data_IF_480311894890
#
_entry.id   IF_480311894890
#
_cell.length_a   1.000
_cell.length_b   1.000
_cell.length_c   1.000
_cell.angle_alpha   90.00
_cell.angle_beta   90.00
_cell.angle_gamma   90.00
#
_symmetry.space_group_name_H-M   'P 1'
#
loop_
_entity.id
_entity.type
_entity.pdbx_description
1 polymer ?
#
# COMPACT_ATOMS: atom_id res chain seq x y z
N UNK A 1 -4.53 -22.23 -7.96
CA UNK A 1 -3.39 -21.95 -6.62
C UNK A 1 -4.01 -23.13 -5.99
N UNK A 2 -3.50 -24.06 -5.12
CA UNK A 2 -4.02 -24.86 -4.22
C UNK A 2 -3.62 -24.45 -2.90
N UNK A 3 -4.92 -23.97 -2.20
CA UNK A 3 -5.23 -23.03 -0.94
C UNK A 3 -4.80 -23.92 0.28
N UNK A 4 -4.19 -24.11 1.25
CA UNK A 4 -4.52 -24.39 3.05
C UNK A 4 -4.37 -23.56 3.39
N UNK A 5 -4.99 -23.43 4.26
CA UNK A 5 -5.16 -22.92 5.62
C UNK A 5 -5.31 -23.12 7.12
N UNK A 6 -4.72 -22.88 7.97
CA UNK A 6 -4.95 -23.22 9.66
C UNK A 6 -4.68 -21.92 10.34
N UNK A 7 -5.30 -22.50 12.04
CA UNK A 7 -5.35 -21.35 12.76
C UNK A 7 -3.96 -22.39 13.98
N UNK A 8 -3.42 -21.24 14.70
CA UNK A 8 -3.21 -19.95 14.90
C UNK A 8 -2.98 -18.93 13.39
N UNK A 9 -3.28 -17.84 13.56
CA UNK A 9 -2.15 -16.54 12.77
C UNK A 9 -0.85 -17.10 13.51
N UNK A 10 -0.09 -16.84 12.28
CA UNK A 10 1.12 -16.36 12.74
C UNK A 10 1.78 -15.78 12.49
N UNK A 11 2.11 -14.82 13.04
CA UNK A 11 2.50 -12.81 13.36
C UNK A 11 3.49 -13.04 12.57
N UNK A 12 4.16 -12.14 11.13
CA UNK A 12 5.69 -11.73 10.62
C UNK A 12 6.48 -13.04 10.46
N UNK A 13 5.71 -14.20 10.00
CA UNK A 13 6.43 -15.63 9.80
C UNK A 13 7.58 -15.56 8.54
N UNK A 14 8.14 -16.37 8.58
CA UNK A 14 9.08 -16.63 7.39
C UNK A 14 9.32 -17.90 7.57
N UNK A 15 8.60 -18.58 5.73
CA UNK A 15 8.24 -20.07 5.52
C UNK A 15 9.60 -20.26 5.07
N UNK A 16 10.26 -21.28 5.43
CA UNK A 16 11.69 -21.46 5.27
C UNK A 16 11.77 -23.30 4.88
N UNK A 17 12.33 -23.60 4.29
CA UNK A 17 12.10 -24.66 3.65
C UNK A 17 13.87 -25.40 3.94
N UNK A 18 14.32 -26.48 4.66
CA UNK A 18 15.33 -26.73 5.04
C UNK A 18 15.25 -28.50 5.46
N UNK A 19 16.54 -28.68 5.09
CA UNK A 19 16.22 -30.63 5.23
C UNK A 19 15.41 -31.20 4.45
N UNK A 20 14.43 -30.98 4.00
CA UNK A 20 13.11 -31.83 3.24
C UNK A 20 12.05 -31.40 4.42
N UNK A 21 11.77 -30.63 5.12
CA UNK A 21 11.18 -30.08 6.34
C UNK A 21 10.87 -28.69 5.61
N UNK A 22 9.39 -28.15 6.05
CA UNK A 22 9.06 -27.23 6.01
C UNK A 22 8.87 -26.50 7.77
N UNK A 23 9.27 -24.67 8.05
CA UNK A 23 9.15 -24.18 9.27
C UNK A 23 8.89 -23.04 9.20
N UNK A 24 8.22 -22.12 9.76
CA UNK A 24 7.56 -20.91 10.12
C UNK A 24 8.76 -20.48 11.16
N UNK A 25 9.45 -19.48 10.83
CA UNK A 25 10.15 -18.60 11.69
C UNK A 25 9.65 -17.21 11.92
N UNK A 26 9.10 -17.11 13.71
CA UNK A 26 7.95 -15.53 13.98
C UNK A 26 8.23 -15.50 15.37
N UNK A 27 7.38 -14.24 15.20
CA UNK A 27 7.02 -13.37 16.53
C UNK A 27 7.60 -12.20 16.81
N UNK A 28 6.83 -11.91 18.22
CA UNK A 28 7.72 -10.27 18.59
C UNK A 28 8.38 -9.99 19.86
N UNK A 29 9.65 -9.56 18.87
CA UNK A 29 10.83 -9.50 20.22
C UNK A 29 11.18 -10.70 20.29
N UNK A 30 10.53 -11.66 20.62
CA UNK A 30 10.95 -12.99 21.05
C UNK A 30 10.99 -13.70 19.89
N UNK A 31 12.00 -13.97 19.16
CA UNK A 31 11.43 -14.92 17.46
C UNK A 31 11.50 -16.44 17.82
N UNK A 32 10.95 -17.06 17.46
CA UNK A 32 10.76 -18.79 17.63
C UNK A 32 10.67 -19.05 16.04
N UNK A 33 10.53 -20.67 16.23
CA UNK A 33 10.89 -21.63 14.87
C UNK A 33 9.69 -22.74 14.97
N UNK A 34 8.89 -22.95 14.09
CA UNK A 34 7.94 -24.26 14.54
C UNK A 34 7.64 -24.72 13.33
N UNK A 35 8.13 -26.59 13.16
CA UNK A 35 7.79 -27.30 12.31
C UNK A 35 6.20 -27.26 11.55
N UNK A 36 5.89 -27.08 10.00
CA UNK A 36 4.86 -27.50 9.92
C UNK A 36 5.03 -28.95 8.95
N UNK A 37 3.74 -28.76 9.04
CA UNK A 37 3.19 -30.89 8.60
C UNK A 37 3.33 -30.98 7.07
N UNK A 38 4.15 -31.91 6.54
CA UNK A 38 4.71 -31.88 5.15
C UNK A 38 3.48 -31.64 4.02
N UNK A 39 2.45 -31.24 4.72
CA UNK A 39 1.31 -30.70 3.56
C UNK A 39 0.90 -29.59 3.75
N UNK A 40 1.64 -28.62 4.67
CA UNK A 40 1.56 -27.51 5.16
C UNK A 40 0.33 -26.69 5.64
N UNK A 41 -0.74 -28.08 6.03
CA UNK A 41 -1.98 -27.85 6.96
C UNK A 41 -2.04 -27.19 8.05
N UNK A 42 -0.82 -26.89 8.56
CA UNK A 42 -0.60 -26.44 10.05
C UNK A 42 1.06 -27.10 10.64
N UNK A 43 0.68 -26.22 12.19
CA UNK A 43 2.20 -26.66 12.60
C UNK A 43 1.88 -28.48 12.99
N UNK A 44 3.03 -29.06 13.18
CA UNK A 44 3.41 -30.30 13.30
C UNK A 44 3.38 -30.65 14.82
N UNK A 45 2.20 -31.20 15.59
CA UNK A 45 2.63 -31.54 16.68
C UNK A 45 3.41 -32.40 17.33
N UNK A 46 4.59 -32.00 18.34
CA UNK A 46 5.45 -32.66 18.51
C UNK A 46 6.66 -32.13 17.75
N UNK A 47 6.61 -31.81 16.60
CA UNK A 47 7.57 -31.15 15.74
C UNK A 47 8.83 -29.84 16.43
N UNK A 48 9.69 -29.26 15.92
CA UNK A 48 10.68 -28.68 16.58
C UNK A 48 9.70 -27.31 16.96
N UNK A 49 9.90 -26.52 17.85
CA UNK A 49 8.70 -25.91 18.41
C UNK A 49 10.06 -24.88 19.88
N UNK A 50 10.96 -23.84 19.23
CA UNK A 50 12.03 -23.38 19.82
C UNK A 50 11.97 -21.90 19.51
N UNK A 51 12.56 -21.07 21.11
CA UNK A 51 13.21 -19.99 20.91
C UNK A 51 14.48 -19.91 20.03
N UNK A 52 14.20 -19.02 18.85
CA UNK A 52 15.58 -18.81 18.52
C UNK A 52 16.54 -18.02 18.90
N UNK A 53 15.93 -16.60 18.88
CA UNK A 53 16.08 -15.13 19.43
C UNK A 53 15.19 -14.70 20.92
N UNK A 54 16.25 -14.31 21.45
CA UNK A 54 15.25 -14.34 23.23
C UNK A 54 14.44 -12.84 22.81
N UNK A 55 15.78 -11.57 22.32
CA UNK A 55 15.32 -10.26 22.27
C UNK A 55 15.81 -10.02 21.37
N UNK A 56 15.28 -10.02 20.26
CA UNK A 56 15.95 -9.06 18.63
C UNK A 56 16.31 -8.11 18.39
N UNK A 57 15.90 -7.24 19.92
CA UNK A 57 16.09 -5.81 19.62
C UNK A 57 17.65 -5.37 20.45
N UNK A 58 18.10 -6.57 21.36
CA UNK A 58 19.55 -6.51 21.57
C UNK A 58 20.79 -5.95 20.50
N UNK A 59 20.70 -6.30 19.70
CA UNK A 59 21.87 -5.81 18.89
C UNK A 59 21.83 -4.32 19.03
N UNK A 60 20.91 -4.01 19.18
CA UNK A 60 20.73 -2.05 18.79
C UNK A 60 21.38 -1.48 20.28
N UNK A 61 21.29 -2.48 21.55
CA UNK A 61 21.78 -1.75 22.74
C UNK A 61 20.92 -0.97 23.53
N UNK A 62 19.26 -0.65 23.22
CA UNK A 62 18.71 0.25 23.09
C UNK A 62 17.14 -0.31 23.89
N UNK A 63 16.58 -0.24 24.39
CA UNK A 63 15.14 -0.14 25.09
C UNK A 63 14.34 -0.22 23.42
N UNK A 64 13.62 -1.16 23.20
CA UNK A 64 12.67 -1.31 21.66
C UNK A 64 11.15 -0.43 22.26
N UNK A 65 11.01 0.49 21.21
CA UNK A 65 9.86 1.23 21.04
C UNK A 65 8.69 -0.02 20.30
N UNK A 66 9.68 -0.31 19.61
CA UNK A 66 8.87 -1.74 18.78
C UNK A 66 9.85 -2.71 18.81
N UNK A 67 9.52 -3.96 19.36
CA UNK A 67 9.99 -5.14 19.22
C UNK A 67 10.40 -5.65 18.22
N UNK A 68 11.24 -6.44 18.18
CA UNK A 68 11.82 -7.23 16.74
C UNK A 68 11.05 -7.80 16.31
N UNK A 69 10.59 -7.78 14.57
CA UNK A 69 9.30 -8.63 14.03
C UNK A 69 10.05 -8.43 12.38
N UNK A 70 8.49 -8.43 11.61
CA UNK A 70 9.22 -9.04 9.71
C UNK A 70 10.40 -9.99 9.77
N UNK A 71 10.19 -10.70 10.14
CA UNK A 71 11.33 -12.29 10.23
C UNK A 71 11.55 -12.41 8.62
N UNK A 72 12.68 -12.37 7.96
CA UNK A 72 12.75 -13.37 7.10
C UNK A 72 14.30 -14.01 6.95
N UNK A 73 14.33 -14.74 6.57
CA UNK A 73 16.00 -15.85 6.87
C UNK A 73 15.94 -16.42 5.49
N UNK A 74 17.57 -16.25 5.41
CA UNK A 74 18.00 -16.74 4.23
C UNK A 74 19.25 -17.54 4.52
N UNK A 75 19.64 -18.04 3.43
CA UNK A 75 20.59 -19.56 3.80
C UNK A 75 21.49 -18.80 2.24
N UNK A 76 22.69 -18.39 2.55
CA UNK A 76 23.87 -17.56 2.37
C UNK A 76 25.33 -18.62 2.56
N UNK A 77 25.77 -19.17 1.60
CA UNK A 77 27.16 -19.75 1.62
C UNK A 77 27.13 -21.14 3.38
N UNK A 78 25.91 -21.45 3.48
CA UNK A 78 26.12 -22.73 4.37
C UNK A 78 25.71 -22.20 5.53
N UNK A 79 25.16 -20.45 5.98
CA UNK A 79 25.16 -20.12 7.37
C UNK A 79 23.53 -19.45 7.05
N UNK A 80 22.96 -19.28 8.38
CA UNK A 80 21.44 -18.49 8.36
C UNK A 80 21.55 -17.16 8.28
N UNK A 81 20.85 -16.33 7.76
CA UNK A 81 20.88 -14.90 8.34
C UNK A 81 19.43 -14.70 8.45
N UNK A 82 18.88 -14.32 9.44
CA UNK A 82 17.66 -13.54 10.11
C UNK A 82 17.44 -12.38 10.12
N UNK A 83 16.63 -11.58 9.36
CA UNK A 83 16.29 -10.39 9.13
C UNK A 83 15.29 -9.91 10.04
N UNK A 84 15.15 -8.71 10.83
CA UNK A 84 14.23 -8.38 11.64
C UNK A 84 14.56 -6.72 11.16
N UNK A 85 13.40 -6.29 11.67
CA UNK A 85 12.86 -4.69 11.76
C UNK A 85 12.63 -4.71 13.45
N UNK A 86 13.21 -3.50 13.90
CA UNK A 86 13.31 -3.14 15.55
C UNK A 86 13.24 -1.72 14.71
N UNK A 87 12.33 -1.18 16.25
CA UNK A 87 12.27 0.55 16.28
C UNK A 87 12.99 1.29 17.94
N UNK A 88 13.83 1.28 18.30
CA UNK A 88 14.42 1.30 19.52
C UNK A 88 13.70 3.20 19.97
N UNK A 89 13.17 3.09 21.29
CA UNK A 89 12.50 3.97 21.70
C UNK A 89 13.16 5.73 21.51
N UNK A 90 12.77 6.60 20.79
CA UNK A 90 13.24 7.89 20.52
C UNK A 90 14.50 7.59 19.86
N UNK A 91 14.66 6.65 19.25
CA UNK A 91 14.87 6.51 17.07
C UNK A 91 14.21 5.77 16.22
N UNK A 92 15.00 5.86 15.43
CA UNK A 92 14.42 5.75 14.12
C UNK A 92 14.15 3.34 13.41
N UNK A 93 13.58 3.39 12.52
CA UNK A 93 13.39 1.81 12.38
C UNK A 93 14.60 1.67 11.80
N UNK A 94 15.19 0.25 12.35
CA UNK A 94 16.28 -0.07 12.22
C UNK A 94 16.36 -1.55 11.57
N UNK A 95 17.39 -1.66 10.82
CA UNK A 95 17.26 -3.35 10.15
C UNK A 95 18.63 -4.27 11.16
N UNK A 96 18.07 -4.98 11.43
CA UNK A 96 18.87 -5.81 12.28
C UNK A 96 19.08 -7.46 11.68
N UNK A 97 20.10 -8.26 11.68
CA UNK A 97 20.45 -9.23 10.92
C UNK A 97 21.37 -10.16 12.36
N UNK A 98 20.32 -11.35 12.14
CA UNK A 98 21.10 -12.53 13.13
C UNK A 98 21.86 -13.67 12.32
N UNK A 99 23.20 -14.01 12.63
CA UNK A 99 23.60 -15.24 12.07
C UNK A 99 23.77 -16.29 12.76
N UNK A 100 23.52 -17.78 11.89
CA UNK A 100 24.11 -19.20 12.90
C UNK A 100 24.66 -19.95 11.64
N UNK A 101 25.30 -20.99 12.39
CA UNK A 101 25.78 -22.07 11.52
C UNK A 101 24.81 -23.24 11.34
N UNK A 102 23.46 -23.35 11.79
CA UNK A 102 22.48 -24.39 11.74
C UNK A 102 21.09 -23.53 12.23
N UNK A 103 20.39 -24.11 11.40
CA UNK A 103 18.77 -23.37 11.63
C UNK A 103 18.26 -23.24 12.74
N UNK A 104 18.45 -24.08 13.43
CA UNK A 104 18.24 -23.95 15.03
C UNK A 104 19.15 -22.97 16.08
N UNK A 105 20.26 -22.59 15.41
CA UNK A 105 21.02 -21.67 16.28
C UNK A 105 22.37 -22.23 16.53
N UNK A 106 22.90 -21.38 17.62
CA UNK A 106 22.60 -20.40 17.91
C UNK A 106 22.95 -19.46 17.55
N UNK A 107 22.08 -17.93 17.33
CA UNK A 107 22.33 -16.81 16.75
C UNK A 107 23.20 -16.03 17.14
N UNK A 108 23.50 -14.99 17.05
CA UNK A 108 24.69 -14.04 17.27
C UNK A 108 23.95 -13.02 16.62
N UNK A 109 23.82 -11.96 16.68
CA UNK A 109 23.09 -10.58 16.15
C UNK A 109 23.93 -9.14 16.05
N UNK A 110 23.95 -8.28 14.53
CA UNK A 110 24.58 -7.27 14.50
C UNK A 110 23.32 -6.02 13.43
N UNK A 111 23.42 -5.14 13.93
CA UNK A 111 23.06 -4.11 13.23
C UNK A 111 23.38 -3.70 11.86
N UNK A 112 22.58 -4.32 10.73
CA UNK A 112 22.73 -3.79 9.84
C UNK A 112 22.80 -2.98 8.60
N UNK A 113 21.30 -2.01 9.27
CA UNK A 113 21.28 -0.68 8.38
C UNK A 113 20.36 0.41 9.61
N UNK A 114 21.21 1.39 10.13
CA UNK A 114 20.26 2.23 11.09
C UNK A 114 20.44 3.57 10.12
N UNK A 115 19.05 3.37 9.19
CA UNK A 115 19.64 5.05 8.24
C UNK A 115 18.34 5.42 7.58
N UNK A 116 17.83 6.71 7.88
CA UNK A 116 16.49 7.07 7.46
C UNK A 116 15.20 6.35 7.68
N UNK A 117 15.42 5.43 8.78
CA UNK A 117 14.48 4.74 9.16
C UNK A 117 14.40 3.86 7.79
N UNK A 118 14.85 3.28 6.95
CA UNK A 118 14.69 2.16 5.97
C UNK A 118 14.86 0.88 6.38
N UNK A 119 13.97 0.02 6.65
CA UNK A 119 14.24 -1.13 7.00
C UNK A 119 13.27 -2.52 6.57
N UNK A 120 12.99 -3.49 7.65
CA UNK A 120 12.05 -4.59 7.03
C UNK A 120 11.80 -5.25 5.38
N UNK A 121 12.54 -6.10 5.85
CA UNK A 121 12.78 -6.72 4.15
C UNK A 121 14.32 -7.82 4.18
N UNK A 122 14.44 -8.15 3.47
CA UNK A 122 15.77 -9.11 3.03
C UNK A 122 16.81 -8.58 2.19
N UNK A 123 17.39 -9.59 1.73
CA UNK A 123 18.40 -9.72 0.70
C UNK A 123 18.38 -10.64 -0.55
N UNK A 124 18.83 -10.32 -1.44
CA UNK A 124 18.52 -10.55 -3.09
C UNK A 124 19.95 -10.61 -3.45
N UNK A 125 20.57 -11.69 -4.50
CA UNK A 125 21.60 -11.42 -5.05
C UNK A 125 20.92 -11.66 -6.56
N UNK A 126 22.28 -11.11 -7.59
CA UNK A 126 22.25 -11.06 -9.19
C UNK A 126 22.68 -12.23 -9.58
N UNK A 127 22.34 -12.85 -11.15
CA UNK A 127 22.79 -13.42 -11.57
C UNK A 127 24.83 -13.51 -11.29
N UNK A 128 25.10 -12.22 -11.93
CA UNK A 128 26.37 -12.16 -11.77
C UNK A 128 27.11 -11.95 -10.29
N UNK A 129 26.20 -12.66 -9.16
CA UNK A 129 26.66 -12.35 -7.82
C UNK A 129 26.66 -11.28 -7.08
N UNK A 130 26.46 -9.86 -7.29
CA UNK A 130 26.30 -8.68 -6.97
C UNK A 130 24.81 -8.83 -5.72
N UNK A 131 25.34 -8.35 -4.50
CA UNK A 131 23.92 -7.91 -3.61
C UNK A 131 23.61 -7.43 -2.74
N UNK A 132 22.10 -7.24 -3.13
CA UNK A 132 21.29 -6.20 -2.85
C UNK A 132 20.43 -7.07 -1.72
N UNK A 133 20.22 -5.27 -0.94
CA UNK A 133 18.91 -5.61 0.27
C UNK A 133 17.79 -5.00 -0.65
N UNK A 134 16.59 -5.34 -0.18
CA UNK A 134 15.58 -4.74 -0.49
C UNK A 134 14.91 -4.58 0.95
N UNK A 135 14.09 -3.23 0.89
CA UNK A 135 13.66 -2.89 2.51
C UNK A 135 12.62 -1.88 2.03
N UNK A 136 12.08 -1.25 2.69
CA UNK A 136 10.80 0.13 2.82
C UNK A 136 11.03 1.54 3.46
N UNK A 137 11.12 2.06 3.05
CA UNK A 137 10.86 3.52 4.05
C UNK A 137 9.43 4.15 4.73
N UNK A 138 9.10 4.16 5.56
CA UNK A 138 8.07 5.08 5.69
C UNK A 138 7.95 6.83 5.05
N UNK A 139 7.18 7.13 4.12
CA UNK A 139 7.30 8.09 3.88
C UNK A 139 5.85 9.18 3.45
N UNK A 140 5.13 9.28 4.66
CA UNK A 140 3.78 10.17 4.49
C UNK A 140 2.64 9.80 4.41
N UNK A 141 2.17 10.49 3.48
CA UNK A 141 0.98 10.12 2.38
C UNK A 141 0.93 9.18 0.91
N UNK A 142 2.21 9.38 1.06
CA UNK A 142 2.33 8.19 0.02
C UNK A 142 2.44 7.10 -0.24
N UNK A 143 3.10 6.69 1.42
CA UNK A 143 2.94 5.48 2.00
C UNK A 143 3.97 4.84 2.19
N UNK A 144 4.73 3.78 2.39
CA UNK A 144 6.13 2.84 2.59
C UNK A 144 6.44 2.59 1.45
N UNK A 145 7.45 3.07 0.93
CA UNK A 145 7.94 3.05 -0.63
C UNK A 145 8.96 2.39 -0.74
N UNK A 146 9.30 1.20 -1.23
CA UNK A 146 10.28 0.52 -1.56
C UNK A 146 11.76 0.93 -1.45
N UNK A 147 12.74 0.26 -1.40
CA UNK A 147 14.05 0.81 -0.96
C UNK A 147 15.00 -0.36 -1.39
N UNK A 148 15.81 -0.49 -2.53
CA UNK A 148 16.84 -1.04 -2.86
C UNK A 148 18.54 -0.87 -3.02
N UNK A 149 19.08 -1.43 -2.03
CA UNK A 149 20.35 -0.71 -1.32
C UNK A 149 21.59 -1.72 -1.97
N UNK A 150 23.10 -1.60 -2.71
CA UNK A 150 23.65 -2.73 -2.63
C UNK A 150 24.53 -3.15 -1.46
N UNK A 151 24.84 -3.95 -0.84
CA UNK A 151 25.95 -4.29 0.07
C UNK A 151 26.85 -5.20 -0.30
N UNK A 152 27.81 -5.27 0.68
CA UNK A 152 28.94 -6.04 -0.22
C UNK A 152 28.74 -7.07 1.65
N UNK A 153 29.74 -8.25 1.30
CA UNK A 153 30.37 -9.30 2.36
C UNK A 153 31.55 -9.17 2.94
N UNK A 154 31.43 -8.82 4.25
CA UNK A 154 32.79 -8.49 5.37
C UNK A 154 32.56 -9.33 6.35
N UNK A 155 33.45 -10.64 6.64
CA UNK A 155 33.75 -11.49 7.64
C UNK A 155 32.93 -12.32 7.95
N UNK A 156 31.90 -13.04 6.49
CA UNK A 156 30.82 -13.67 6.60
C UNK A 156 29.90 -12.79 7.38
N UNK A 157 29.46 -11.38 7.13
CA UNK A 157 28.53 -10.12 7.35
C UNK A 157 27.93 -9.68 6.35
N UNK A 158 27.01 -9.43 6.10
CA UNK A 158 26.54 -7.69 4.95
C UNK A 158 26.58 -6.77 5.52
N UNK A 159 27.03 -6.06 4.76
CA UNK A 159 27.26 -4.73 5.24
C UNK A 159 26.55 -3.71 4.18
N UNK A 160 26.20 -2.66 4.29
CA UNK A 160 25.70 -1.61 4.13
C UNK A 160 26.29 -0.23 4.21
N UNK A 161 27.00 0.11 3.41
CA UNK A 161 28.09 1.30 3.58
C UNK A 161 28.73 1.31 4.23
N UNK A 162 29.27 1.88 5.09
CA UNK A 162 30.43 2.88 6.15
C UNK A 162 29.16 2.57 7.79
N UNK A 163 29.12 1.83 8.39
CA UNK A 163 28.86 2.11 9.80
C UNK A 163 27.30 2.32 9.69
N UNK A 164 26.83 1.20 8.83
CA UNK A 164 25.48 0.45 8.97
C UNK A 164 24.87 2.01 8.47
N UNK A 165 25.38 2.92 7.66
CA UNK A 165 24.43 4.04 6.87
C UNK A 165 24.55 3.58 5.45
N UNK A 166 23.48 4.34 4.72
CA UNK A 166 23.59 4.66 2.99
C UNK A 166 24.59 5.55 2.97
N UNK A 167 25.52 5.10 1.94
CA UNK A 167 26.19 5.28 1.55
C UNK A 167 25.75 6.90 0.41
N UNK A 168 26.24 8.48 0.53
CA UNK A 168 25.62 9.65 0.13
C UNK A 168 25.37 9.18 -1.14
N UNK A 169 26.31 8.47 -2.41
CA UNK A 169 26.43 8.26 -3.13
C UNK A 169 25.95 7.19 -4.06
N UNK A 170 25.35 6.35 -3.33
CA UNK A 170 24.11 5.31 -3.29
C UNK A 170 23.32 5.60 -4.10
N UNK A 171 23.71 4.86 -5.46
CA UNK A 171 22.38 4.79 -6.57
C UNK A 171 21.35 4.28 -6.37
N UNK A 172 20.29 4.81 -6.03
CA UNK A 172 19.28 3.02 -6.26
C UNK A 172 19.26 3.02 -7.73
N UNK A 173 19.16 1.66 -7.87
CA UNK A 173 19.75 0.85 -9.27
C UNK A 173 19.02 1.31 -10.33
N UNK A 174 20.44 1.50 -11.26
CA UNK A 174 19.97 2.68 -12.51
C UNK A 174 19.39 1.23 -13.04
N UNK A 175 17.36 1.72 -13.44
CA UNK A 175 16.56 0.85 -14.35
C UNK A 175 15.29 1.23 -14.03
N UNK A 176 14.60 1.65 -14.86
CA UNK A 176 13.29 1.81 -15.57
C UNK A 176 12.51 2.61 -14.17
N UNK A 177 12.58 4.02 -15.04
CA UNK A 177 11.28 4.76 -14.02
C UNK A 177 10.09 5.07 -14.52
N UNK A 178 9.55 4.42 -15.27
CA UNK A 178 8.19 3.60 -15.42
C UNK A 178 7.25 2.72 -14.54
N UNK A 179 6.11 3.76 -14.10
CA UNK A 179 5.69 2.82 -13.35
C UNK A 179 4.61 1.63 -13.38
N UNK A 180 5.14 0.76 -14.69
CA UNK A 180 4.22 0.52 -15.40
C UNK A 180 3.96 -1.42 -14.50
N UNK A 181 3.09 -1.52 -14.73
CA UNK A 181 2.65 -2.99 -13.41
C UNK A 181 2.13 -2.35 -12.02
N UNK A 182 2.78 -1.21 -12.09
CA UNK A 182 2.34 -0.62 -10.49
C UNK A 182 0.87 0.59 -10.34
N UNK A 183 0.83 1.34 -11.38
CA UNK A 183 -0.08 2.34 -11.92
C UNK A 183 -0.37 2.29 -13.38
N UNK A 184 -1.38 2.66 -14.30
CA UNK A 184 -1.86 2.26 -15.28
C UNK A 184 -3.22 3.10 -15.64
N UNK A 185 -2.86 3.88 -16.40
CA UNK A 185 -4.03 4.64 -17.82
C UNK A 185 -5.22 3.42 -18.05
N UNK A 186 -6.59 3.98 -18.11
CA UNK A 186 -7.28 2.81 -18.56
C UNK A 186 -8.69 3.46 -18.58
N UNK A 187 -9.02 2.82 -20.48
CA UNK A 187 -9.92 3.32 -20.82
C UNK A 187 -10.83 2.80 -20.65
N UNK A 188 -10.72 1.27 -20.02
CA UNK A 188 -12.19 0.43 -20.12
C UNK A 188 -12.53 -0.16 -21.04
N UNK A 189 -11.33 -0.26 -22.19
CA UNK A 189 -12.10 -1.06 -23.40
C UNK A 189 -12.10 -2.96 -23.54
N UNK A 190 -10.91 -2.86 -22.38
CA UNK A 190 -10.94 -4.42 -21.51
C UNK A 190 -12.44 -5.34 -20.69
N UNK A 191 -12.69 -6.32 -21.59
CA UNK A 191 -13.59 -6.97 -20.17
C UNK A 191 -13.62 -7.54 -18.87
N UNK A 192 -12.29 -6.91 -18.42
CA UNK A 192 -11.54 -7.11 -17.33
C UNK A 192 -10.57 -5.97 -17.02
N UNK A 193 -10.38 -5.87 -15.46
CA UNK A 193 -9.99 -5.07 -15.09
C UNK A 193 -7.94 -5.50 -15.02
N UNK A 194 -7.31 -4.41 -15.29
CA UNK A 194 -6.21 -4.66 -15.20
C UNK A 194 -5.74 -5.14 -13.66
N UNK A 195 -4.28 -5.51 -13.37
CA UNK A 195 -3.92 -5.84 -12.09
C UNK A 195 -3.38 -4.37 -11.18
N UNK A 196 -3.46 -3.76 -12.20
CA UNK A 196 -3.24 -2.51 -10.84
C UNK A 196 -4.48 -1.72 -10.40
N UNK A 197 -5.71 -2.74 -10.63
CA UNK A 197 -6.84 -2.18 -9.77
C UNK A 197 -7.05 -3.29 -8.87
N UNK A 198 -7.27 -2.65 -7.66
CA UNK A 198 -7.66 -3.13 -6.31
C UNK A 198 -8.91 -2.41 -5.69
N UNK A 199 -9.67 -2.84 -5.28
CA UNK A 199 -11.24 -3.06 -4.71
C UNK A 199 -10.69 -2.42 -3.04
N UNK A 200 -11.25 -1.51 -2.82
CA UNK A 200 -11.41 -1.13 -1.20
C UNK A 200 -12.47 -2.30 -0.76
N UNK A 201 -11.84 -3.06 0.23
CA UNK A 201 -12.38 -4.51 0.61
C UNK A 201 -13.30 -5.50 -0.53
N UNK A 202 -14.10 -6.07 -0.12
CA UNK A 202 -14.43 -7.34 -1.73
C UNK A 202 -15.95 -6.35 -2.41
N UNK A 203 -15.55 -6.49 -3.29
CA UNK A 203 -16.35 -6.05 -4.40
C UNK A 203 -17.46 -6.84 -4.26
N UNK A 204 -18.88 -6.19 -4.48
CA UNK A 204 -19.81 -6.63 -5.11
C UNK A 204 -20.04 -6.54 -6.55
N UNK A 205 -20.04 -8.05 -6.99
CA UNK A 205 -20.07 -8.32 -8.60
C UNK A 205 -21.00 -7.88 -9.90
N UNK A 206 -22.46 -7.66 -8.97
CA UNK A 206 -23.65 -7.45 -9.66
C UNK A 206 -23.55 -5.60 -9.89
N UNK A 207 -22.53 -4.81 -8.83
CA UNK A 207 -22.78 -3.90 -8.67
C UNK A 207 -21.80 -3.07 -9.62
N UNK A 208 -20.59 -3.56 -10.39
CA UNK A 208 -20.36 -2.63 -11.42
C UNK A 208 -19.58 -3.68 -13.05
N UNK A 209 -19.59 -2.79 -13.90
CA UNK A 209 -19.50 -3.80 -15.21
C UNK A 209 -19.05 -3.05 -16.14
N UNK A 210 -17.87 -3.83 -17.27
CA UNK A 210 -17.46 -3.06 -17.76
C UNK A 210 -18.00 -3.67 -19.35
N UNK A 211 -18.93 -4.03 -19.41
CA UNK A 211 -19.73 -4.33 -20.62
C UNK A 211 -21.33 -3.87 -20.31
N UNK A 212 -21.91 -3.24 -19.29
CA UNK A 212 -23.45 -2.55 -19.57
C UNK A 212 -22.87 -1.53 -20.83
N UNK A 213 -21.92 -1.00 -20.47
CA UNK A 213 -21.91 0.27 -21.70
C UNK A 213 -20.54 -0.04 -22.19
N UNK A 214 -20.31 -0.70 -23.42
CA UNK A 214 -18.59 -0.72 -23.85
C UNK A 214 -17.72 0.51 -23.66
N UNK A 215 -16.34 0.11 -23.05
CA UNK A 215 -15.51 1.16 -23.33
C UNK A 215 -15.86 2.18 -21.66
N UNK A 216 -16.56 2.15 -20.72
CA UNK A 216 -16.98 2.25 -19.58
C UNK A 216 -17.18 1.53 -18.63
N UNK A 217 -16.24 2.22 -17.68
CA UNK A 217 -16.81 1.48 -16.33
C UNK A 217 -17.88 1.91 -15.77
N UNK A 218 -19.11 0.94 -15.22
CA UNK A 218 -19.97 1.11 -14.50
C UNK A 218 -20.00 0.82 -13.40
N UNK A 219 -20.45 2.26 -12.25
CA UNK A 219 -20.73 1.84 -10.92
C UNK A 219 -21.89 1.87 -10.56
N UNK A 220 -22.64 0.80 -9.94
CA UNK A 220 -23.60 0.89 -9.10
C UNK A 220 -24.18 1.08 -7.93
N UNK A 221 -25.21 1.70 -7.12
CA UNK A 221 -25.66 1.58 -5.78
C UNK A 221 -26.33 0.43 -5.59
N UNK A 222 -26.22 -0.07 -4.71
CA UNK A 222 -26.84 -1.34 -3.89
C UNK A 222 -27.34 -1.34 -2.68
N UNK A 223 -26.43 -0.33 -2.36
CA UNK A 223 -26.91 0.33 -0.63
C UNK A 223 -26.63 1.24 -0.54
N UNK A 224 -27.38 1.91 0.47
CA UNK A 224 -26.95 3.11 1.32
C UNK A 224 -26.34 3.33 2.36
N UNK A 225 -25.02 4.31 2.00
CA UNK A 225 -24.14 4.40 3.60
C UNK A 225 -24.19 6.09 3.61
N UNK A 226 -23.57 6.21 5.00
CA UNK A 226 -23.62 7.78 5.52
C UNK A 226 -22.00 8.14 4.98
N UNK A 227 -21.28 7.26 4.77
CA UNK A 227 -19.58 8.19 4.55
C UNK A 227 -18.99 7.04 3.08
N UNK A 228 -18.28 7.89 2.59
CA UNK A 228 -17.87 7.27 1.34
C UNK A 228 -16.85 5.73 1.48
N UNK A 229 -16.57 5.98 2.49
CA UNK A 229 -15.09 4.94 3.41
C UNK A 229 -15.90 3.44 3.38
N UNK A 230 -17.34 3.74 3.85
CA UNK A 230 -18.11 2.38 4.10
C UNK A 230 -18.15 1.73 2.56
N UNK A 231 -18.89 2.58 1.95
CA UNK A 231 -19.12 1.92 0.57
C UNK A 231 -18.09 0.58 -0.56
N UNK A 232 -19.04 0.00 -0.71
CA UNK A 232 -18.75 -1.06 -1.74
C UNK A 232 -18.08 -0.99 -2.83
N UNK A 233 -17.13 -1.01 -3.75
CA UNK A 233 -17.08 -1.36 -5.01
C UNK A 233 -16.31 0.18 -5.65
N UNK A 234 -15.80 0.71 -4.39
CA UNK A 234 -14.58 1.73 -4.67
C UNK A 234 -13.50 1.34 -5.68
N UNK A 235 -13.40 1.52 -6.71
CA UNK A 235 -12.28 1.02 -7.20
C UNK A 235 -11.11 1.84 -7.27
N UNK A 236 -9.72 0.74 -6.57
CA UNK A 236 -8.31 2.00 -6.56
C UNK A 236 -7.32 1.62 -7.70
N UNK A 237 -6.26 2.71 -7.46
CA UNK A 237 -5.02 2.70 -7.88
C UNK A 237 -4.63 3.64 -6.74
N UNK A 238 -3.10 2.41 -6.61
CA UNK A 238 -2.06 3.69 -6.24
C UNK A 238 -1.82 5.04 -6.89
N UNK A 239 -1.65 6.19 -5.52
CA UNK A 239 -0.66 7.03 -6.00
C UNK A 239 0.74 6.87 -6.04
N UNK A 240 1.74 7.97 -6.57
CA UNK A 240 2.97 7.57 -6.90
C UNK A 240 3.35 9.05 -6.90
N UNK A 241 5.14 8.89 -6.50
CA UNK A 241 5.59 10.41 -5.91
C UNK A 241 6.41 10.56 -7.50
N UNK A 242 7.08 11.62 -7.42
CA UNK A 242 7.20 12.73 -5.70
C UNK A 242 5.92 13.54 -6.18
N UNK A 243 5.52 13.65 -7.56
CA UNK A 243 4.04 14.45 -7.82
C UNK A 243 3.19 13.18 -8.70
N UNK A 244 1.77 13.31 -8.72
CA UNK A 244 1.02 12.27 -9.46
C UNK A 244 -0.05 13.30 -9.63
N UNK A 245 -1.19 12.77 -10.68
CA UNK A 245 -2.53 13.13 -11.34
C UNK A 245 -2.82 12.22 -11.36
N UNK A 246 -4.52 12.12 -11.13
CA UNK A 246 -5.16 10.75 -11.43
C UNK A 246 -6.34 11.44 -12.46
N UNK A 247 -7.08 11.37 -13.37
CA UNK A 247 -7.99 12.19 -14.15
C UNK A 247 -9.05 11.45 -14.36
N UNK A 248 -10.40 11.04 -14.32
CA UNK A 248 -11.62 10.48 -15.00
C UNK A 248 -12.45 11.30 -15.50
N UNK A 249 -12.97 11.14 -16.24
CA UNK A 249 -14.19 11.37 -16.95
C UNK A 249 -15.49 10.31 -16.69
N UNK A 250 -16.35 11.61 -16.05
CA UNK A 250 -17.80 10.67 -15.36
C UNK A 250 -19.17 11.38 -15.93
N UNK A 251 -19.95 10.28 -16.80
CA UNK A 251 -21.21 10.49 -17.05
C UNK A 251 -21.87 10.08 -15.34
N UNK A 252 -22.62 11.31 -15.71
CA UNK A 252 -23.07 11.12 -14.48
C UNK A 252 -24.93 11.14 -14.36
N UNK A 253 -25.55 10.99 -15.84
CA UNK A 253 -26.98 10.59 -15.84
C UNK A 253 -27.59 9.87 -15.15
N UNK A 254 -26.93 9.04 -14.46
CA UNK A 254 -27.90 7.94 -13.92
C UNK A 254 -27.43 8.02 -12.33
N UNK A 255 -27.17 9.16 -12.18
CA UNK A 255 -27.38 9.01 -10.51
C UNK A 255 -28.65 9.30 -10.09
N UNK A 256 -28.94 8.68 -9.12
CA UNK A 256 -30.54 8.84 -8.57
C UNK A 256 -30.12 9.95 -7.50
N UNK A 257 -31.45 10.35 -6.57
CA UNK A 257 -31.78 11.79 -5.80
C UNK A 257 -30.78 10.92 -4.55
N UNK A 258 -29.61 11.88 -3.97
CA UNK A 258 -28.69 10.83 -2.64
C UNK A 258 -27.69 10.52 -3.59
N UNK A 259 -27.70 10.20 -4.22
CA UNK A 259 -25.93 9.30 -5.27
C UNK A 259 -24.97 10.64 -5.42
N UNK A 260 -23.47 10.74 -4.73
CA UNK A 260 -22.63 11.32 -5.05
C UNK A 260 -21.42 9.85 -5.72
N UNK A 261 -20.83 10.92 -6.92
CA UNK A 261 -19.80 9.91 -8.01
C UNK A 261 -18.97 10.35 -8.09
N UNK A 262 -17.63 10.06 -8.01
CA UNK A 262 -15.93 10.86 -8.18
C UNK A 262 -15.05 10.01 -7.95
N UNK A 263 -13.80 11.35 -7.85
CA UNK A 263 -13.15 10.61 -7.21
C UNK A 263 -12.06 11.19 -6.21
N UNK A 264 -11.88 9.81 -5.64
CA UNK A 264 -11.37 10.34 -3.90
C UNK A 264 -10.26 9.87 -3.45
N UNK A 265 -9.40 10.64 -2.98
CA UNK A 265 -8.02 10.61 -2.21
C UNK A 265 -8.24 10.04 -0.93
N UNK A 266 -8.46 8.12 -1.38
CA UNK A 266 -8.81 7.25 0.27
C UNK A 266 -7.43 7.13 0.39
N UNK A 267 -7.52 7.50 2.08
CA UNK A 267 -6.91 7.53 3.13
C UNK A 267 -8.05 7.14 4.55
N UNK A 268 -6.98 7.06 6.05
CA UNK A 268 -8.28 6.73 6.55
C UNK A 268 -9.12 8.28 7.11
N UNK A 269 -7.94 9.63 6.38
CA UNK A 269 -8.61 10.51 6.61
C UNK A 269 -8.51 11.01 4.79
N UNK A 270 -9.82 11.20 4.14
CA UNK A 270 -9.61 11.66 3.05
C UNK A 270 -10.29 12.85 2.41
N UNK A 271 -10.17 13.15 1.47
CA UNK A 271 -10.83 13.78 0.63
C UNK A 271 -11.41 13.52 -0.93
N UNK A 272 -12.59 13.76 -1.60
CA UNK A 272 -12.67 13.68 -2.25
C UNK A 272 -13.37 15.14 -4.03
N UNK A 273 -13.31 15.11 -4.94
CA UNK A 273 -14.05 15.65 -5.70
C UNK A 273 -15.46 14.67 -6.07
N UNK A 274 -16.66 14.92 -6.29
CA UNK A 274 -17.70 14.30 -7.21
C UNK A 274 -19.01 14.88 -7.56
N UNK A 275 -19.65 14.45 -8.07
CA UNK A 275 -20.99 15.08 -8.82
C UNK A 275 -22.03 14.42 -7.43
N UNK A 276 -22.72 15.41 -6.61
CA UNK A 276 -23.83 15.00 -5.55
C UNK A 276 -25.54 15.69 -6.60
N UNK A 277 -25.57 14.69 -6.25
CA UNK A 277 -27.16 14.62 -6.63
C UNK A 277 -28.22 14.83 -5.72
N UNK A 278 -29.05 16.21 -5.58
CA UNK A 278 -30.18 16.70 -4.45
C UNK A 278 -31.26 16.65 -5.25
N UNK A 279 -32.30 15.98 -5.28
CA UNK A 279 -33.83 15.71 -5.97
C UNK A 279 -33.59 16.63 -7.08
N UNK A 280 -33.47 17.50 -8.30
CA UNK A 280 -33.20 17.76 -9.47
C UNK A 280 -31.97 18.46 -9.54
N UNK A 281 -31.02 18.94 -8.96
CA UNK A 281 -30.19 19.69 -8.78
C UNK A 281 -29.00 18.61 -8.47
N UNK A 282 -28.09 18.83 -9.35
CA UNK A 282 -26.82 18.18 -9.70
C UNK A 282 -25.38 19.31 -9.26
N UNK A 283 -24.72 19.43 -8.59
CA UNK A 283 -23.42 20.12 -8.01
C UNK A 283 -22.08 19.38 -7.73
N UNK A 284 -21.05 19.64 -8.35
CA UNK A 284 -19.98 19.28 -7.75
C UNK A 284 -19.63 19.56 -6.38
N UNK A 285 -19.13 18.71 -5.38
CA UNK A 285 -18.65 18.93 -4.32
C UNK A 285 -17.69 18.52 -4.24
N UNK A 286 -16.46 19.47 -3.26
CA UNK A 286 -15.06 19.20 -2.57
C UNK A 286 -15.32 18.70 -1.71
N UNK A 287 -15.06 17.52 -0.92
CA UNK A 287 -15.44 17.60 0.44
C UNK A 287 -14.06 16.41 0.80
N UNK A 288 -13.64 16.83 2.22
CA UNK A 288 -12.20 16.96 2.96
C UNK A 288 -12.95 15.99 4.00
N UNK A 289 -12.33 15.08 4.87
CA UNK A 289 -12.60 14.39 6.20
C UNK A 289 -11.18 14.59 6.99
N UNK A 290 -10.34 15.67 6.72
CA UNK A 290 -9.20 15.49 7.10
C UNK A 290 -9.32 15.94 8.79
N UNK A 291 -10.25 16.62 9.23
CA UNK A 291 -10.74 16.78 10.98
C UNK A 291 -11.50 15.76 11.34
N UNK A 292 -11.63 14.86 10.56
CA UNK A 292 -12.04 13.05 10.93
C UNK A 292 -13.70 13.23 10.86
N UNK A 293 -14.36 14.43 10.35
CA UNK A 293 -15.90 14.35 10.26
C UNK A 293 -15.76 14.97 8.69
N UNK A 294 -16.49 14.57 7.68
CA UNK A 294 -16.43 15.01 6.34
C UNK A 294 -17.36 16.58 6.05
N UNK A 295 -17.06 17.08 5.63
CA UNK A 295 -17.43 18.91 5.11
C UNK A 295 -17.12 19.16 3.85
N UNK A 296 -17.91 19.92 3.60
CA UNK A 296 -18.03 20.35 2.18
C UNK A 296 -17.32 21.70 1.70
N UNK A 297 -16.33 21.47 1.41
CA UNK A 297 -15.30 23.05 1.12
C UNK A 297 -15.51 23.51 0.30
N UNK A 298 -16.99 23.02 -0.89
CA UNK A 298 -16.81 23.81 -1.98
C UNK A 298 -18.16 23.06 -2.65
N UNK A 299 -19.05 23.89 -3.08
CA UNK A 299 -19.72 23.37 -4.47
C UNK A 299 -20.67 24.30 -5.24
N UNK A 300 -20.59 23.67 -6.25
CA UNK A 300 -20.50 24.46 -7.62
C UNK A 300 -21.56 23.86 -8.44
N UNK A 301 -22.46 24.16 -8.96
CA UNK A 301 -23.66 23.73 -9.73
C UNK A 301 -23.13 23.18 -11.20
N UNK A 302 -23.60 21.88 -11.75
CA UNK A 302 -23.10 21.66 -12.73
C UNK A 302 -23.69 21.08 -13.79
N UNK A 303 -23.79 21.77 -14.89
CA UNK A 303 -24.55 21.86 -15.87
C UNK A 303 -24.62 20.23 -16.84
N UNK A 304 -25.20 19.60 -17.64
CA UNK A 304 -25.29 18.38 -18.62
C UNK A 304 -25.36 17.36 -17.64
N UNK A 305 -24.29 16.10 -18.15
CA UNK A 305 -24.30 14.78 -17.92
C UNK A 305 -23.02 14.99 -17.53
N UNK A 306 -21.97 15.19 -18.00
CA UNK A 306 -20.44 14.44 -18.11
C UNK A 306 -19.65 15.39 -17.88
N UNK A 307 -18.58 15.08 -17.11
CA UNK A 307 -17.47 16.15 -16.48
C UNK A 307 -16.31 15.55 -16.02
N UNK A 308 -14.89 16.23 -16.65
CA UNK A 308 -13.84 15.40 -16.10
C UNK A 308 -13.49 15.70 -14.79
N UNK A 309 -13.06 15.04 -13.96
CA UNK A 309 -12.75 15.59 -12.54
C UNK A 309 -11.00 14.98 -12.35
N UNK A 310 -10.53 15.78 -11.65
CA UNK A 310 -8.85 15.40 -11.15
C UNK A 310 -8.25 16.06 -10.10
N UNK A 311 -7.85 14.66 -9.69
CA UNK A 311 -7.35 14.78 -7.90
C UNK A 311 -5.25 15.07 -8.34
N UNK A 312 -4.95 15.70 -7.52
CA UNK A 312 -3.28 16.21 -8.06
C UNK A 312 -2.48 15.72 -6.52
N UNK A 313 -1.48 15.47 -6.22
CA UNK A 313 -1.05 15.25 -5.31
C UNK A 313 0.19 15.58 -5.26
N UNK A 314 0.71 16.16 -4.31
CA UNK A 314 2.23 16.54 -4.17
C UNK A 314 2.98 15.72 -2.95
N UNK A 315 3.69 14.63 -2.70
CA UNK A 315 4.38 14.09 -1.94
C UNK A 315 5.92 14.91 -1.81
N UNK A 316 6.78 15.81 -2.42
CA UNK A 316 8.27 16.08 -3.23
C UNK A 316 8.76 16.53 -1.61
N UNK A 317 9.68 16.06 -1.33
CA UNK A 317 9.59 16.95 0.61
C UNK A 317 8.88 16.30 1.51
N UNK A 318 7.69 15.34 1.28
CA UNK A 318 6.60 15.22 2.03
C UNK A 318 6.00 16.49 2.54
N UNK A 319 5.62 17.33 1.39
CA UNK A 319 4.19 17.86 1.64
C UNK A 319 3.23 17.17 2.07
N UNK A 320 2.62 16.21 1.34
CA UNK A 320 1.53 15.82 1.48
C UNK A 320 0.21 16.27 0.90
N UNK A 321 0.37 16.81 0.15
CA UNK A 321 -1.03 17.72 -0.27
C UNK A 321 -1.30 17.20 -1.40
N UNK A 322 -2.98 17.44 -1.44
CA UNK A 322 -3.55 16.86 -2.43
C UNK A 322 -4.67 18.06 -2.59
N UNK A 323 -4.99 18.25 -3.95
CA UNK A 323 -5.84 19.24 -4.66
C UNK A 323 -6.72 18.49 -5.47
N UNK A 324 -7.84 19.48 -5.99
CA UNK A 324 -9.01 18.81 -6.75
C UNK A 324 -9.54 19.67 -7.77
N UNK A 325 -9.59 19.42 -8.89
CA UNK A 325 -9.76 20.40 -10.18
C UNK A 325 -11.19 19.56 -10.48
N UNK A 326 -12.37 20.42 -12.13
CA UNK A 326 -12.74 19.72 -12.97
C UNK A 326 -12.38 20.38 -14.19
N UNK A 327 -13.15 19.95 -15.22
CA UNK A 327 -13.24 20.45 -16.83
C UNK A 327 -14.43 20.10 -17.14
N UNK A 328 -15.33 21.37 -17.54
CA UNK A 328 -16.65 20.68 -18.38
C UNK A 328 -16.15 20.63 -20.04
N UNK A 329 -15.37 21.08 -20.13
CA UNK A 329 -14.98 20.94 -21.93
C UNK A 329 -14.00 20.17 -21.82
N UNK A 330 -13.99 19.41 -21.20
CA UNK A 330 -11.90 18.82 -21.21
C UNK A 330 -10.82 19.30 -21.75
N UNK A 331 -10.93 20.40 -21.74
CA UNK A 331 -9.82 21.16 -21.96
C UNK A 331 -9.20 22.61 -20.66
N UNK A 332 -10.33 23.41 -20.28
CA UNK A 332 -10.34 24.27 -19.51
C UNK A 332 -10.30 23.35 -17.80
N UNK A 333 -9.31 23.82 -16.88
CA UNK A 333 -9.40 23.10 -15.77
C UNK A 333 -9.63 24.12 -14.66
N UNK A 334 -10.61 23.61 -13.47
CA UNK A 334 -10.81 25.00 -12.64
C UNK A 334 -10.67 24.17 -11.00
N UNK A 335 -9.93 25.10 -10.27
CA UNK A 335 -9.77 24.17 -8.95
C UNK A 335 -10.84 24.47 -8.05
N UNK A 336 -11.59 23.12 -7.30
CA UNK A 336 -12.71 23.17 -6.13
C UNK A 336 -11.65 23.31 -4.76
N UNK A 337 -12.29 24.31 -3.87
CA UNK A 337 -11.80 24.10 -2.65
C UNK A 337 -10.29 24.29 -2.35
N UNK A 338 -10.17 24.13 -1.35
CA UNK A 338 -9.18 24.67 -0.65
C UNK A 338 -7.72 23.02 -0.35
N UNK A 339 -6.36 23.10 -1.20
CA UNK A 339 -6.22 21.74 -0.96
C UNK A 339 -5.99 21.26 0.48
N UNK A 340 -5.94 19.98 0.39
CA UNK A 340 -6.03 19.58 1.64
C UNK A 340 -4.45 18.69 2.44
N UNK A 341 -4.43 18.70 3.24
CA UNK A 341 -3.36 18.04 3.93
C UNK A 341 -3.62 16.16 3.79
N UNK A 342 -2.89 15.67 3.30
CA UNK A 342 -3.41 13.90 3.43
C UNK A 342 -1.99 13.45 4.95
N UNK A 343 -2.68 12.68 5.19
CA UNK A 343 -1.83 12.37 6.49
C UNK A 343 -1.96 10.48 6.78
N UNK A 344 -0.86 10.22 6.72
CA UNK A 344 -0.71 8.63 7.11
C UNK A 344 -1.33 8.42 8.41
N UNK A 345 -2.16 7.18 8.79
CA UNK A 345 -2.83 6.56 10.04
C UNK A 345 -2.92 5.36 9.82
N UNK A 346 -2.20 4.90 11.13
CA UNK A 346 -1.96 3.28 11.32
C UNK A 346 -3.71 2.48 10.89
N UNK A 347 -4.65 3.26 10.95
CA UNK A 347 -5.77 2.56 11.05
C UNK A 347 -6.20 1.65 9.20
N UNK A 348 -5.60 2.24 8.37
CA UNK A 348 -5.77 1.48 7.27
C UNK A 348 -4.19 1.10 6.84
N UNK A 349 -2.95 1.57 7.42
CA UNK A 349 -1.86 1.24 7.24
C UNK A 349 -1.55 1.09 5.57
N UNK A 350 -2.23 1.94 5.37
CA UNK A 350 -1.88 2.75 3.61
C UNK A 350 -2.32 3.47 3.05
N UNK A 351 -0.82 3.88 2.01
CA UNK A 351 -0.42 5.62 1.68
C UNK A 351 -1.77 5.80 0.58
N UNK A 352 -2.10 6.69 -0.22
CA UNK A 352 -2.84 7.65 -0.23
C UNK A 352 -2.76 6.56 -1.89
N UNK A 353 -4.64 6.67 -2.05
CA UNK A 353 -4.77 6.15 -3.45
C UNK A 353 -5.99 6.45 -4.63
N UNK A 354 -5.61 6.83 -5.41
CA UNK A 354 -7.15 7.37 -6.48
C UNK A 354 -8.00 6.45 -6.60
N UNK A 355 -9.43 6.69 -6.02
CA UNK A 355 -10.38 6.11 -5.78
C UNK A 355 -11.81 6.23 -6.76
N UNK A 356 -12.23 5.77 -7.74
CA UNK A 356 -13.41 6.15 -8.43
C UNK A 356 -14.54 5.29 -7.52
N UNK A 357 -15.75 6.02 -7.19
CA UNK A 357 -16.87 5.59 -6.45
C UNK A 357 -18.07 6.12 -6.82
N UNK A 358 -19.06 5.53 -6.57
CA UNK A 358 -20.59 5.79 -6.40
C UNK A 358 -21.36 5.61 -5.05
N UNK A 359 -21.63 6.17 -4.53
CA UNK A 359 -22.36 6.03 -3.05
C UNK A 359 -24.17 6.93 -2.68
N UNK A 360 -24.82 5.86 -2.15
CA UNK A 360 -26.01 6.68 -2.04
C UNK A 360 -26.59 6.95 -0.96
N UNK A 361 -27.17 7.62 -0.26
CA UNK A 361 -27.65 8.55 1.06
C UNK A 361 -29.03 8.63 0.78
N UNK A 362 -29.47 7.85 -0.09
CA UNK A 362 -31.21 8.04 -0.22
C UNK A 362 -31.66 6.97 -0.21
N UNK A 363 -31.75 6.38 -1.94
CA UNK A 363 -32.00 5.00 -2.32
C UNK A 363 -31.11 4.94 -3.18
N UNK A 364 -30.97 3.87 -3.68
CA UNK A 364 -30.08 2.15 -4.54
C UNK A 364 -30.45 2.51 -5.95
N UNK A 365 -29.81 1.97 -7.06
CA UNK A 365 -29.93 1.85 -8.18
C UNK A 365 -29.95 2.85 -9.05
N UNK A 366 -29.12 3.79 -8.61
CA UNK A 366 -28.41 4.68 -9.42
C UNK A 366 -27.28 4.30 -9.76
N UNK A 367 -26.00 5.01 -10.85
CA UNK A 367 -25.23 4.30 -11.38
C UNK A 367 -24.51 5.69 -12.12
N UNK A 368 -23.01 5.33 -11.93
CA UNK A 368 -21.99 6.36 -12.86
C UNK A 368 -21.34 5.72 -13.53
N UNK A 369 -20.85 6.00 -14.79
CA UNK A 369 -20.24 5.54 -15.74
C UNK A 369 -19.12 6.27 -16.39
N UNK A 370 -17.56 5.40 -15.88
CA UNK A 370 -16.26 6.07 -16.32
C UNK A 370 -15.99 5.92 -17.67
N UNK A 371 -15.17 6.88 -18.25
CA UNK A 371 -14.94 6.39 -19.47
C UNK A 371 -13.71 6.34 -20.08
N UNK A 372 -12.67 7.14 -18.97
CA UNK A 372 -11.54 6.67 -18.81
C UNK A 372 -10.77 7.08 -17.42
N UNK A 373 -9.94 6.20 -16.63
CA UNK A 373 -8.80 6.94 -15.80
C UNK A 373 -7.47 7.00 -16.44
N UNK A 374 -7.45 8.32 -16.22
CA UNK A 374 -5.63 8.58 -16.78
C UNK A 374 -4.69 9.31 -15.66
N UNK A 375 -3.66 8.82 -15.77
CA UNK A 375 -2.40 8.91 -15.12
C UNK A 375 -1.68 10.31 -15.57
N UNK A 376 -0.92 11.25 -14.66
CA UNK A 376 0.15 12.01 -15.24
C UNK A 376 0.88 12.17 -14.06
N UNK A 377 2.08 12.87 -14.27
CA UNK A 377 3.12 13.05 -13.03
C UNK A 377 3.25 14.84 -13.11
#
# INVERSE_FOLDING_TARGET
WKKTEFAPAVHDHSLVFDGGKAYLIHGVGKIRIQELKDDLSGLKPGGVDQVLIQDAAAPTGAKAGLMGEGSQLFKVGGKYYLFNIVWPRGGIRTQVVHRADSLLGPYEGRVFLADQGIAQGGIVDTQDGRWYTYLFGDRGAVGRIPYMLPFHWEEGWPVVGTGAKIPSDASLLPGQTDLKGIVRSDEFLAKKLGLEWQWNHNPDPALWSLTARPGWLRLATGRVDDVVTQTRNTLTQRTFGPTCTGTVRLDFSGLNDGDTAGLLALMGKYGYIGVRRTGDVRELVMVSATSGKPEVLAAVPVKGSVVQLRMSCDFAKQADLCSFSYSVDGKSWTPIGAPIHLRYELIHFMGCRFGLFNFATKQVGGHADFDFFRIGS
#
